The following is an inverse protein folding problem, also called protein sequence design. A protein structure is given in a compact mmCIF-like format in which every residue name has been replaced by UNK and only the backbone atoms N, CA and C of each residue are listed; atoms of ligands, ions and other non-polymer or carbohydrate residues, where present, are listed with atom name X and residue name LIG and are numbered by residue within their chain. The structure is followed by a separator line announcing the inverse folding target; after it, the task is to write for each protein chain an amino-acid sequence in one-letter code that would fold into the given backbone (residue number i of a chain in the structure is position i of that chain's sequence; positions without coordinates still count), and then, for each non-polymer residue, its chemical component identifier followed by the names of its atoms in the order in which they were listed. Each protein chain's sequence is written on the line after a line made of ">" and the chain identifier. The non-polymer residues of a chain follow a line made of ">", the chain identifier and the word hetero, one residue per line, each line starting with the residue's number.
data_IF_803779737064
#
_entry.id   IF_803779737064
#
_cell.length_a   1.000
_cell.length_b   1.000
_cell.length_c   1.000
_cell.angle_alpha   90.00
_cell.angle_beta   90.00
_cell.angle_gamma   90.00
#
_symmetry.space_group_name_H-M   'P 1'
#
loop_
_entity.id
_entity.type
_entity.pdbx_description
1 polymer ?
#
# COMPACT_ATOMS: atom_id res chain seq x y z
N UNK A 1 -1.27 -1.79 -52.97
CA UNK A 1 0.33 -2.13 -52.79
C UNK A 1 0.74 -3.12 -53.05
N UNK A 2 1.77 -3.32 -53.69
CA UNK A 2 2.25 -4.81 -54.43
C UNK A 2 3.20 -5.31 -53.80
N UNK A 3 3.28 -6.05 -52.50
CA UNK A 3 3.88 -6.23 -51.95
C UNK A 3 5.17 -7.13 -52.70
N UNK A 4 6.27 -6.79 -52.26
CA UNK A 4 7.30 -7.87 -53.16
C UNK A 4 7.04 -9.36 -53.11
N UNK A 5 6.78 -10.05 -54.24
CA UNK A 5 6.43 -11.32 -54.40
C UNK A 5 8.21 -11.92 -53.53
N UNK A 6 8.03 -12.92 -52.12
CA UNK A 6 8.95 -13.60 -52.12
C UNK A 6 9.13 -14.60 -52.81
N UNK A 7 10.53 -14.72 -53.46
CA UNK A 7 10.74 -15.56 -54.09
C UNK A 7 12.02 -16.14 -53.85
N UNK A 8 11.90 -17.52 -53.99
CA UNK A 8 13.59 -18.35 -52.97
C UNK A 8 13.71 -18.63 -54.59
N UNK A 9 15.08 -18.88 -54.66
CA UNK A 9 15.99 -19.71 -55.81
C UNK A 9 16.11 -20.97 -55.55
N UNK A 10 15.26 -22.43 -55.89
CA UNK A 10 15.74 -23.55 -55.97
C UNK A 10 17.46 -23.84 -55.29
N UNK A 11 17.73 -24.95 -54.63
CA UNK A 11 19.69 -24.95 -54.62
C UNK A 11 20.05 -24.12 -53.77
N UNK A 12 19.51 -22.97 -53.36
CA UNK A 12 20.05 -22.34 -52.41
C UNK A 12 19.52 -22.59 -50.96
N UNK A 13 20.45 -21.75 -49.97
CA UNK A 13 20.45 -22.39 -48.68
C UNK A 13 19.63 -20.77 -48.09
N UNK A 14 18.93 -20.96 -47.00
CA UNK A 14 18.33 -20.22 -46.70
C UNK A 14 18.91 -19.26 -45.21
N UNK A 15 19.16 -18.29 -45.37
CA UNK A 15 20.27 -17.44 -44.55
C UNK A 15 19.73 -17.43 -43.24
N UNK A 16 20.54 -18.23 -42.26
CA UNK A 16 20.19 -18.21 -40.98
C UNK A 16 18.97 -19.69 -40.49
N UNK A 17 19.03 -20.40 -41.64
CA UNK A 17 18.49 -21.63 -41.04
C UNK A 17 19.09 -22.97 -41.64
N UNK A 18 18.64 -23.72 -41.56
CA UNK A 18 19.03 -25.53 -41.86
C UNK A 18 18.15 -25.63 -43.49
N UNK A 19 17.64 -24.85 -43.70
CA UNK A 19 16.84 -24.93 -44.83
C UNK A 19 17.97 -24.49 -46.02
N UNK A 20 17.61 -25.72 -47.29
CA UNK A 20 17.85 -25.47 -48.31
C UNK A 20 16.70 -25.73 -49.71
N UNK A 21 16.47 -24.87 -49.93
CA UNK A 21 15.30 -24.80 -50.88
C UNK A 21 15.18 -25.82 -51.94
N UNK A 22 14.34 -27.00 -52.60
CA UNK A 22 14.46 -27.87 -53.33
C UNK A 22 14.24 -27.05 -54.94
N UNK A 23 12.28 -26.72 -54.48
CA UNK A 23 11.62 -26.28 -55.54
C UNK A 23 10.63 -25.97 -54.73
N UNK A 24 9.68 -24.91 -55.65
CA UNK A 24 8.10 -24.64 -55.26
C UNK A 24 7.77 -25.63 -54.97
N UNK A 25 6.52 -25.66 -54.24
CA UNK A 25 5.38 -26.23 -54.12
C UNK A 25 4.18 -25.88 -54.55
N UNK A 26 2.82 -26.26 -54.51
CA UNK A 26 1.88 -26.06 -54.16
C UNK A 26 1.37 -25.18 -53.55
N UNK A 27 0.34 -23.92 -53.67
CA UNK A 27 0.42 -22.90 -53.20
C UNK A 27 -0.66 -23.49 -51.89
N UNK A 28 -0.86 -22.97 -50.52
CA UNK A 28 -1.74 -23.43 -49.74
C UNK A 28 -2.11 -22.21 -48.86
N UNK A 29 -4.14 -22.32 -49.01
CA UNK A 29 -5.11 -21.13 -48.70
C UNK A 29 -3.83 -19.37 -48.79
N UNK A 30 -3.76 -19.48 -50.45
CA UNK A 30 -3.19 -18.28 -51.21
C UNK A 30 -1.58 -17.77 -50.89
N UNK A 31 -1.20 -18.88 -49.84
CA UNK A 31 0.05 -18.39 -49.72
C UNK A 31 1.21 -19.65 -50.34
N UNK A 32 2.51 -18.73 -50.65
CA UNK A 32 3.11 -19.56 -51.68
C UNK A 32 3.98 -20.65 -50.48
N UNK A 33 4.61 -21.71 -51.44
CA UNK A 33 4.97 -23.06 -50.20
C UNK A 33 6.28 -23.38 -51.35
N UNK A 34 7.52 -23.70 -50.39
CA UNK A 34 8.67 -24.49 -51.08
C UNK A 34 9.05 -25.69 -50.29
N UNK A 35 9.18 -26.77 -50.95
CA UNK A 35 9.67 -27.84 -50.56
C UNK A 35 11.06 -27.57 -50.44
N UNK A 36 11.62 -27.70 -49.16
CA UNK A 36 12.96 -27.54 -48.62
C UNK A 36 13.24 -28.73 -48.05
N UNK A 37 15.02 -29.15 -48.12
CA UNK A 37 15.46 -29.88 -47.28
C UNK A 37 16.17 -29.34 -46.27
N UNK A 38 16.08 -29.71 -44.87
CA UNK A 38 16.62 -29.30 -44.01
C UNK A 38 18.12 -30.11 -44.01
N UNK A 39 18.87 -29.40 -43.75
CA UNK A 39 20.55 -30.34 -42.88
C UNK A 39 20.61 -31.37 -42.53
N UNK A 40 19.24 -31.67 -41.69
CA UNK A 40 19.24 -33.21 -41.02
C UNK A 40 18.31 -34.21 -42.20
N UNK A 41 18.65 -33.92 -43.63
CA UNK A 41 18.29 -34.48 -44.49
C UNK A 41 16.02 -34.45 -44.40
N UNK A 42 15.73 -34.22 -43.57
CA UNK A 42 14.52 -34.07 -43.89
C UNK A 42 14.14 -33.27 -44.69
N UNK A 43 12.74 -33.21 -45.86
CA UNK A 43 12.18 -32.76 -46.50
C UNK A 43 10.87 -32.25 -45.94
N UNK A 44 10.59 -31.24 -45.87
CA UNK A 44 9.15 -30.78 -45.97
C UNK A 44 8.63 -29.50 -46.52
N UNK A 45 7.14 -29.88 -46.89
CA UNK A 45 7.19 -28.33 -47.33
C UNK A 45 6.71 -27.24 -46.08
N UNK A 46 7.31 -25.76 -46.84
CA UNK A 46 7.51 -24.98 -45.60
C UNK A 46 7.23 -23.58 -46.37
N UNK A 47 6.24 -22.92 -45.51
CA UNK A 47 5.67 -21.40 -46.02
C UNK A 47 6.50 -20.08 -46.16
N UNK A 48 6.99 -19.53 -47.42
CA UNK A 48 7.43 -18.49 -47.74
C UNK A 48 7.63 -17.21 -46.80
N UNK A 49 6.75 -16.98 -46.37
CA UNK A 49 6.67 -15.99 -45.04
C UNK A 49 7.16 -16.69 -43.79
N UNK A 50 7.44 -17.96 -43.89
CA UNK A 50 8.27 -18.35 -42.66
C UNK A 50 9.82 -18.31 -42.80
N UNK A 51 9.48 -18.53 -44.07
CA UNK A 51 11.16 -19.13 -44.46
C UNK A 51 12.04 -17.42 -44.12
N UNK A 52 11.11 -16.13 -44.64
CA UNK A 52 11.55 -15.02 -45.18
C UNK A 52 12.04 -14.29 -43.61
N UNK A 53 11.17 -14.45 -42.71
CA UNK A 53 10.95 -13.99 -41.06
C UNK A 53 11.62 -14.71 -40.25
N UNK A 54 12.22 -15.98 -40.59
CA UNK A 54 12.64 -16.70 -39.35
C UNK A 54 12.14 -17.82 -38.35
N UNK A 55 10.88 -17.75 -39.09
CA UNK A 55 9.97 -18.52 -38.13
C UNK A 55 9.95 -20.06 -38.23
N UNK A 56 10.39 -20.80 -39.38
CA UNK A 56 11.06 -22.35 -39.54
C UNK A 56 12.17 -21.94 -39.40
N UNK A 57 13.26 -22.26 -38.65
CA UNK A 57 14.71 -22.72 -38.66
C UNK A 57 15.58 -23.95 -39.32
N UNK A 58 14.39 -25.04 -39.14
CA UNK A 58 14.66 -26.22 -39.48
C UNK A 58 13.50 -27.27 -39.46
N UNK A 59 13.49 -28.59 -39.63
CA UNK A 59 12.80 -29.51 -39.78
C UNK A 59 12.18 -29.91 -38.37
N UNK A 60 13.08 -29.45 -36.95
CA UNK A 60 12.72 -29.48 -36.08
C UNK A 60 13.91 -30.84 -35.04
N UNK A 61 14.72 -31.05 -35.89
CA UNK A 61 16.10 -31.23 -35.59
C UNK A 61 17.43 -30.91 -34.68
N UNK A 62 17.39 -29.35 -34.87
CA UNK A 62 18.12 -28.45 -34.32
C UNK A 62 17.21 -28.46 -32.75
N UNK A 63 17.29 -29.15 -31.64
CA UNK A 63 16.92 -29.50 -30.31
C UNK A 63 18.03 -28.58 -29.67
N UNK A 64 17.65 -27.89 -28.57
CA UNK A 64 19.09 -27.92 -27.67
C UNK A 64 19.35 -29.07 -26.57
N UNK A 65 20.50 -28.39 -26.35
CA UNK A 65 21.35 -29.52 -25.48
C UNK A 65 20.23 -30.32 -24.35
N UNK A 66 19.15 -29.48 -23.87
CA UNK A 66 18.46 -29.31 -22.57
C UNK A 66 17.82 -31.27 -22.99
N UNK A 67 17.54 -31.35 -24.13
CA UNK A 67 16.45 -32.53 -24.59
C UNK A 67 16.77 -34.18 -24.69
N UNK A 68 18.31 -34.38 -24.22
CA UNK A 68 18.57 -35.86 -24.37
C UNK A 68 18.30 -36.60 -23.62
N UNK A 69 16.37 -36.81 -23.63
CA UNK A 69 15.83 -37.66 -22.41
C UNK A 69 14.52 -37.95 -22.59
N UNK A 70 14.65 -38.39 -24.43
CA UNK A 70 13.04 -38.81 -24.31
C UNK A 70 13.65 -40.00 -25.59
N UNK A 71 13.12 -41.29 -25.70
CA UNK A 71 13.28 -42.50 -26.01
C UNK A 71 12.64 -42.50 -27.15
N UNK A 72 12.67 -43.52 -28.39
CA UNK A 72 11.71 -43.55 -29.67
C UNK A 72 10.44 -43.96 -29.19
N UNK A 73 9.35 -43.48 -30.15
CA UNK A 73 7.90 -44.25 -29.80
C UNK A 73 8.04 -45.30 -29.83
N UNK A 74 8.50 -46.30 -30.54
CA UNK A 74 7.89 -47.69 -30.36
C UNK A 74 8.35 -48.09 -28.84
N UNK A 75 9.05 -47.32 -28.18
CA UNK A 75 9.50 -47.92 -26.99
C UNK A 75 8.65 -47.85 -25.41
N UNK A 76 7.59 -46.75 -25.74
CA UNK A 76 6.49 -45.92 -25.15
C UNK A 76 5.68 -46.84 -24.51
N UNK A 77 5.09 -48.16 -25.37
CA UNK A 77 3.84 -48.91 -25.08
C UNK A 77 3.73 -50.05 -24.12
N UNK A 78 5.29 -50.31 -23.64
CA UNK A 78 5.36 -51.25 -22.73
C UNK A 78 6.30 -50.66 -21.30
N UNK A 79 6.28 -49.48 -21.32
CA UNK A 79 7.14 -48.84 -19.83
C UNK A 79 6.35 -49.88 -18.67
N UNK A 80 7.28 -50.33 -17.88
CA UNK A 80 6.80 -50.41 -16.17
C UNK A 80 7.33 -49.19 -15.66
N UNK A 81 6.72 -48.42 -15.09
CA UNK A 81 6.84 -47.26 -14.52
C UNK A 81 6.77 -47.66 -13.04
N UNK A 82 6.22 -48.70 -12.62
CA UNK A 82 6.39 -48.87 -11.00
C UNK A 82 8.00 -48.62 -10.17
N UNK A 83 7.52 -47.94 -9.21
CA UNK A 83 8.67 -46.99 -8.15
C UNK A 83 9.06 -45.60 -8.78
N UNK A 84 8.86 -45.32 -10.21
CA UNK A 84 9.55 -44.15 -10.87
C UNK A 84 8.65 -42.93 -10.07
N UNK A 85 9.55 -41.92 -10.52
CA UNK A 85 9.24 -40.63 -9.68
C UNK A 85 9.07 -39.43 -10.39
N UNK A 86 8.19 -38.87 -10.71
CA UNK A 86 7.52 -37.65 -11.20
C UNK A 86 6.87 -36.65 -10.54
N UNK A 87 8.56 -35.70 -10.49
CA UNK A 87 8.14 -34.67 -9.06
C UNK A 87 7.65 -35.28 -8.32
N UNK A 88 6.93 -34.80 -7.34
CA UNK A 88 6.26 -35.36 -5.58
C UNK A 88 5.71 -36.57 -6.17
N UNK A 89 5.69 -37.34 -7.02
CA UNK A 89 4.66 -38.64 -7.14
C UNK A 89 5.01 -39.72 -7.54
N UNK A 90 5.44 -41.01 -6.31
CA UNK A 90 5.52 -42.19 -6.94
C UNK A 90 5.01 -42.70 -7.17
N UNK A 91 5.15 -43.45 -8.45
CA UNK A 91 4.40 -44.65 -9.11
C UNK A 91 3.99 -46.19 -8.17
N UNK A 92 3.18 -46.83 -8.05
CA UNK A 92 3.20 -47.76 -7.03
C UNK A 92 2.41 -49.12 -7.99
N UNK A 93 1.45 -48.96 -8.88
CA UNK A 93 1.31 -50.42 -9.83
C UNK A 93 0.57 -50.06 -11.07
N UNK A 94 0.50 -50.66 -11.66
CA UNK A 94 -0.24 -50.49 -13.06
C UNK A 94 -1.49 -51.31 -12.61
N UNK A 95 -2.65 -49.78 -13.02
CA UNK A 95 -4.44 -50.14 -12.60
C UNK A 95 -4.74 -51.13 -13.50
N UNK A 96 -4.53 -50.65 -14.90
CA UNK A 96 -5.57 -50.80 -16.23
C UNK A 96 -5.25 -50.05 -17.85
N UNK A 97 -5.45 -50.90 -18.37
CA UNK A 97 -5.06 -49.92 -19.78
C UNK A 97 -3.74 -50.46 -20.46
N UNK A 98 -3.55 -49.55 -21.96
CA UNK A 98 -1.98 -50.18 -22.74
C UNK A 98 -1.72 -48.98 -23.23
N UNK A 99 -0.09 -48.71 -23.06
CA UNK A 99 0.53 -48.09 -23.91
C UNK A 99 -0.29 -46.58 -23.06
N UNK A 100 0.17 -45.37 -24.06
CA UNK A 100 0.51 -44.04 -23.28
C UNK A 100 -1.03 -43.75 -22.56
N UNK A 101 -2.23 -44.14 -22.90
CA UNK A 101 -3.41 -44.51 -22.28
C UNK A 101 -3.38 -45.12 -20.68
N UNK A 102 -2.63 -46.15 -20.40
CA UNK A 102 -2.80 -46.70 -19.22
C UNK A 102 -2.60 -45.66 -17.93
N UNK A 103 -3.57 -46.40 -17.12
CA UNK A 103 -3.92 -45.99 -15.95
C UNK A 103 -2.74 -46.30 -14.50
N UNK A 104 -2.01 -45.54 -13.95
CA UNK A 104 -1.13 -45.75 -12.94
C UNK A 104 -1.62 -45.26 -11.54
N UNK A 105 -1.70 -46.43 -10.35
CA UNK A 105 -1.83 -45.69 -9.17
C UNK A 105 -0.38 -44.90 -8.54
N UNK A 106 -0.41 -43.79 -8.07
CA UNK A 106 0.44 -43.12 -7.68
C UNK A 106 0.18 -42.92 -6.39
N UNK A 107 1.18 -42.46 -5.83
CA UNK A 107 1.20 -41.86 -3.83
C UNK A 107 2.12 -40.29 -4.38
N UNK A 108 1.44 -39.51 -3.58
CA UNK A 108 2.13 -38.71 -3.66
C UNK A 108 3.14 -37.90 -2.60
N UNK A 109 4.49 -38.11 -2.61
CA UNK A 109 5.44 -38.16 -1.27
C UNK A 109 4.84 -36.85 -0.67
N UNK A 110 4.29 -35.46 -1.21
CA UNK A 110 4.11 -34.26 -0.64
C UNK A 110 3.00 -34.47 0.59
N UNK A 111 1.80 -34.95 0.19
CA UNK A 111 0.63 -34.99 1.28
C UNK A 111 0.43 -36.07 1.58
N UNK A 112 0.94 -37.88 1.42
CA UNK A 112 0.30 -38.48 0.95
C UNK A 112 -0.83 -39.33 0.32
N UNK A 113 -1.28 -39.23 -0.17
CA UNK A 113 -2.91 -38.83 -0.87
C UNK A 113 -2.25 -40.03 -2.33
N UNK A 114 -3.03 -41.00 -2.33
CA UNK A 114 -2.58 -42.09 -3.10
C UNK A 114 -3.92 -41.68 -4.30
N UNK A 115 -3.70 -41.47 -5.57
CA UNK A 115 -4.62 -40.81 -6.58
C UNK A 115 -4.03 -41.72 -8.19
N UNK A 116 -4.74 -41.49 -9.20
CA UNK A 116 -4.88 -42.52 -10.44
C UNK A 116 -4.72 -42.02 -11.31
N UNK A 117 -3.96 -42.12 -12.30
CA UNK A 117 -3.32 -40.81 -13.00
C UNK A 117 -3.01 -41.37 -14.77
N UNK A 118 -3.15 -41.14 -15.84
CA UNK A 118 -3.03 -41.53 -17.23
C UNK A 118 -1.18 -41.51 -17.37
N UNK A 119 -0.59 -42.67 -17.96
CA UNK A 119 1.06 -42.52 -18.46
C UNK A 119 0.84 -41.28 -18.98
N UNK A 120 0.53 -41.13 -20.13
CA UNK A 120 1.00 -39.37 -20.91
C UNK A 120 1.46 -38.96 -19.96
N UNK A 121 0.16 -38.62 -19.06
CA UNK A 121 0.40 -37.09 -18.23
C UNK A 121 1.54 -37.14 -17.01
N UNK A 122 1.81 -38.83 -16.77
CA UNK A 122 3.24 -38.56 -15.90
C UNK A 122 4.29 -38.12 -16.86
N UNK A 123 4.67 -39.01 -18.25
CA UNK A 123 5.64 -38.97 -18.93
C UNK A 123 6.25 -37.37 -19.52
N UNK A 124 4.42 -36.90 -20.34
CA UNK A 124 4.98 -35.84 -20.73
C UNK A 124 5.32 -34.62 -19.41
N UNK A 125 5.31 -35.05 -18.34
CA UNK A 125 5.17 -34.02 -17.30
C UNK A 125 4.04 -33.11 -16.70
N UNK A 126 2.69 -33.29 -17.22
CA UNK A 126 1.72 -32.80 -17.20
C UNK A 126 1.45 -32.70 -15.62
N UNK A 127 1.46 -34.11 -15.04
CA UNK A 127 1.44 -34.64 -13.90
C UNK A 127 2.94 -34.64 -12.64
N UNK A 128 2.69 -33.76 -11.58
CA UNK A 128 3.53 -33.78 -10.78
C UNK A 128 3.68 -33.73 -9.47
N UNK A 129 2.33 -33.91 -8.89
CA UNK A 129 1.84 -33.72 -7.71
C UNK A 129 0.60 -34.50 -8.06
N UNK A 130 -0.58 -34.94 -7.01
CA UNK A 130 -2.05 -35.14 -6.73
C UNK A 130 -2.63 -34.16 -7.32
N UNK A 131 -2.28 -32.91 -7.11
CA UNK A 131 -2.91 -31.82 -7.38
C UNK A 131 -3.13 -30.89 -5.50
N UNK A 132 -2.18 -31.39 -4.59
CA UNK A 132 -2.06 -31.32 -3.33
C UNK A 132 -1.28 -29.76 -3.38
N UNK A 133 -0.57 -29.47 -4.19
CA UNK A 133 -0.03 -28.36 -4.17
C UNK A 133 -0.75 -27.17 -4.81
N UNK A 134 -1.90 -27.33 -5.73
CA UNK A 134 -2.89 -26.74 -6.20
C UNK A 134 -4.39 -26.86 -5.27
N UNK A 135 -4.41 -28.52 -4.76
CA UNK A 135 -5.66 -28.16 -3.54
C UNK A 135 -5.27 -27.79 -1.83
N UNK A 136 -4.77 -27.08 -1.86
CA UNK A 136 -4.06 -26.20 -0.89
C UNK A 136 -4.90 -24.76 -1.10
N UNK A 137 -5.34 -24.48 -2.64
CA UNK A 137 -6.45 -23.79 -2.64
C UNK A 137 -7.61 -24.11 -2.35
N UNK A 138 -7.62 -25.52 -2.49
CA UNK A 138 -9.54 -25.83 -2.04
C UNK A 138 -9.72 -26.39 -1.43
N UNK A 139 -9.02 -26.51 -0.05
CA UNK A 139 -9.81 -26.70 1.71
C UNK A 139 -10.15 -25.69 2.07
N UNK A 140 -11.31 -26.02 3.36
CA UNK A 140 -12.20 -24.68 3.82
C UNK A 140 -10.85 -23.42 4.09
N UNK A 141 -9.71 -24.27 5.08
CA UNK A 141 -8.66 -23.19 5.14
C UNK A 141 -8.10 -22.44 4.25
N UNK A 142 -8.64 -22.27 2.87
CA UNK A 142 -7.90 -21.44 1.69
C UNK A 142 -9.04 -20.70 1.18
N UNK A 143 -10.34 -20.80 1.85
CA UNK A 143 -11.26 -19.77 1.26
C UNK A 143 -10.78 -18.40 2.12
N UNK A 144 -10.13 -17.84 2.91
CA UNK A 144 -9.36 -16.78 4.04
C UNK A 144 -8.17 -16.51 2.55
N UNK A 145 -7.65 -17.39 2.12
CA UNK A 145 -6.57 -17.04 1.25
C UNK A 145 -6.56 -16.75 -0.40
N UNK A 146 -7.52 -17.04 -0.94
CA UNK A 146 -8.22 -16.86 -2.06
C UNK A 146 -9.05 -14.99 -1.69
N UNK A 147 -8.80 -15.01 -0.51
CA UNK A 147 -10.31 -13.84 0.06
C UNK A 147 -11.80 -13.80 -0.88
N UNK A 148 -12.06 -14.94 -0.50
CA UNK A 148 -13.42 -15.69 -0.48
C UNK A 148 -14.29 -15.62 0.54
N UNK A 149 -15.06 -14.93 1.07
CA UNK A 149 -15.64 -14.85 2.54
C UNK A 149 -17.07 -15.04 2.17
N UNK A 150 -17.59 -16.24 2.64
CA UNK A 150 -19.25 -16.37 2.90
C UNK A 150 -19.22 -16.77 0.73
N UNK A 151 -18.67 -17.45 0.40
CA UNK A 151 -19.21 -17.48 -0.92
C UNK A 151 -18.58 -16.14 -2.35
N UNK A 152 -18.87 -15.62 -1.89
CA UNK A 152 -17.97 -14.08 -2.50
C UNK A 152 -16.55 -13.90 -2.50
N UNK A 153 -16.21 -13.36 -3.65
CA UNK A 153 -14.47 -13.47 -3.77
C UNK A 153 -14.81 -11.47 -3.75
N UNK A 154 -13.61 -10.94 -2.12
CA UNK A 154 -13.51 -9.96 -2.39
C UNK A 154 -12.27 -9.02 -3.72
N UNK A 155 -11.38 -9.96 -3.92
CA UNK A 155 -10.46 -10.05 -4.86
C UNK A 155 -11.30 -9.46 -6.39
N UNK A 156 -12.29 -10.63 -6.96
CA UNK A 156 -13.09 -9.97 -7.68
C UNK A 156 -13.63 -8.91 -7.79
N UNK A 157 -14.51 -8.36 -6.76
CA UNK A 157 -15.08 -6.99 -6.31
C UNK A 157 -14.19 -6.16 -6.24
N UNK A 158 -13.31 -6.03 -6.05
CA UNK A 158 -12.03 -5.04 -5.90
C UNK A 158 -11.38 -4.34 -7.28
N UNK A 159 -11.47 -5.69 -7.93
CA UNK A 159 -10.87 -5.90 -9.69
C UNK A 159 -11.67 -5.19 -10.33
N UNK A 160 -11.16 -4.40 -11.12
CA UNK A 160 -11.81 -2.91 -12.30
C UNK A 160 -11.39 -3.76 -13.27
N UNK A 161 -11.06 -4.96 -13.48
CA UNK A 161 -10.52 -5.76 -14.99
C UNK A 161 -11.71 -6.09 -15.59
N UNK A 162 -11.97 -5.64 -16.86
CA UNK A 162 -13.24 -6.45 -17.85
C UNK A 162 -12.98 -7.45 -18.43
N UNK A 163 -12.91 -8.04 -19.01
CA UNK A 163 -12.81 -9.70 -19.71
C UNK A 163 -13.13 -9.04 -21.07
N UNK A 164 -12.13 -9.69 -22.08
CA UNK A 164 -12.61 -8.66 -23.73
C UNK A 164 -14.11 -9.67 -24.11
N UNK A 165 -14.29 -10.63 -23.67
CA UNK A 165 -15.56 -11.05 -23.65
C UNK A 165 -17.50 -10.25 -23.36
N UNK A 166 -16.64 -9.18 -22.92
CA UNK A 166 -17.52 -8.32 -22.13
C UNK A 166 -18.41 -7.18 -23.31
N UNK A 167 -19.15 -7.35 -23.89
CA UNK A 167 -19.83 -6.14 -25.30
C UNK A 167 -20.18 -5.19 -24.94
N UNK A 168 -20.74 -5.13 -23.19
CA UNK A 168 -21.30 -3.88 -22.79
C UNK A 168 -20.53 -2.56 -22.11
N UNK A 169 -19.29 -3.04 -21.81
CA UNK A 169 -18.20 -2.32 -21.04
C UNK A 169 -18.43 -2.16 -19.72
N UNK A 170 -19.11 -3.12 -19.09
CA UNK A 170 -19.83 -2.71 -17.90
C UNK A 170 -19.99 -4.24 -17.12
N UNK A 171 -19.59 -4.68 -15.99
CA UNK A 171 -19.57 -6.01 -15.46
C UNK A 171 -21.14 -6.27 -15.21
N UNK A 172 -21.54 -7.67 -15.41
CA UNK A 172 -22.84 -7.97 -14.58
C UNK A 172 -23.83 -7.43 -15.74
N UNK A 173 -23.97 -6.28 -16.80
CA UNK A 173 -24.72 -5.82 -17.68
C UNK A 173 -24.55 -7.04 -19.09
N UNK A 174 -25.43 -7.06 -19.55
CA UNK A 174 -25.58 -7.91 -20.96
C UNK A 174 -27.09 -7.20 -21.76
N UNK A 175 -26.81 -7.38 -23.07
CA UNK A 175 -28.06 -7.02 -24.12
C UNK A 175 -28.98 -8.15 -24.18
N UNK A 176 -30.48 -8.68 -24.08
CA UNK A 176 -30.66 -9.72 -23.86
C UNK A 176 -31.36 -9.52 -25.56
N UNK A 177 -30.90 -10.24 -26.32
CA UNK A 177 -31.74 -10.21 -27.87
C UNK A 177 -33.34 -10.42 -27.97
N UNK A 178 -33.50 -11.33 -27.13
CA UNK A 178 -34.88 -11.94 -26.97
C UNK A 178 -35.95 -11.09 -26.49
N UNK A 179 -35.51 -10.07 -26.13
CA UNK A 179 -36.42 -8.83 -25.04
C UNK A 179 -36.06 -7.59 -25.89
N UNK A 180 -35.02 -7.76 -26.05
CA UNK A 180 -34.66 -6.34 -26.65
C UNK A 180 -34.35 -5.46 -25.80
N UNK A 181 -33.80 -5.89 -24.47
CA UNK A 181 -33.08 -4.91 -23.50
C UNK A 181 -32.35 -5.43 -23.31
N UNK A 182 -31.72 -3.92 -22.44
CA UNK A 182 -30.44 -4.85 -21.15
C UNK A 182 -30.44 -5.21 -19.92
N UNK A 183 -30.04 -6.69 -19.92
CA UNK A 183 -30.11 -7.02 -18.41
C UNK A 183 -28.92 -6.53 -17.40
N UNK A 184 -29.03 -6.64 -15.98
CA UNK A 184 -28.28 -6.24 -15.22
C UNK A 184 -28.64 -7.29 -14.04
N UNK A 185 -27.05 -8.19 -13.43
CA UNK A 185 -26.83 -9.28 -12.56
C UNK A 185 -25.56 -8.98 -11.53
N UNK A 186 -26.07 -9.16 -9.82
CA UNK A 186 -25.02 -9.25 -9.41
C UNK A 186 -24.56 -10.59 -8.52
N UNK A 187 -23.74 -11.19 -8.98
CA UNK A 187 -23.29 -12.12 -7.60
C UNK A 187 -22.77 -11.61 -6.36
N UNK A 188 -23.42 -12.47 -6.00
CA UNK A 188 -22.89 -12.31 -3.79
C UNK A 188 -23.26 -13.37 -3.31
N UNK A 189 -22.46 -13.80 -2.55
CA UNK A 189 -22.53 -15.41 -1.50
C UNK A 189 -22.92 -16.53 -2.41
N UNK A 190 -22.01 -16.69 -3.31
CA UNK A 190 -22.85 -18.01 -4.83
C UNK A 190 -23.81 -17.99 -5.12
N UNK A 191 -24.98 -16.81 -5.14
CA UNK A 191 -26.25 -16.61 -6.27
C UNK A 191 -25.92 -15.28 -6.74
N UNK A 192 -26.51 -15.49 -7.91
CA UNK A 192 -26.26 -14.74 -9.08
C UNK A 192 -28.18 -13.96 -8.86
N UNK A 193 -28.10 -12.71 -8.80
CA UNK A 193 -29.22 -11.94 -8.28
C UNK A 193 -29.79 -11.31 -9.64
N UNK A 194 -30.69 -10.82 -10.13
CA UNK A 194 -31.49 -10.42 -11.45
C UNK A 194 -31.78 -8.76 -10.54
N UNK A 195 -31.03 -7.92 -11.25
CA UNK A 195 -31.20 -6.14 -10.99
C UNK A 195 -32.05 -5.48 -11.60
N UNK A 196 -33.18 -5.92 -13.30
CA UNK A 196 -34.63 -5.67 -13.40
C UNK A 196 -33.60 -5.59 -15.52
N UNK A 197 -34.98 -5.38 -15.96
CA UNK A 197 -34.85 -5.58 -17.29
C UNK A 197 -34.58 -3.87 -18.15
N UNK A 198 -34.23 -2.94 -18.75
CA UNK A 198 -33.69 -1.67 -18.54
C UNK A 198 -33.60 -1.57 -20.54
N UNK A 199 -34.23 -0.31 -20.94
CA UNK A 199 -34.72 -0.29 -22.31
C UNK A 199 -33.65 0.67 -22.66
N UNK A 200 -32.41 1.09 -21.86
CA UNK A 200 -31.15 1.89 -22.46
C UNK A 200 -29.64 1.52 -21.24
N UNK A 201 -28.68 1.64 -21.99
CA UNK A 201 -27.72 0.55 -21.35
C UNK A 201 -27.16 1.35 -20.08
N UNK A 202 -27.07 2.62 -20.10
CA UNK A 202 -27.15 3.45 -18.77
C UNK A 202 -27.91 3.34 -17.80
N UNK A 203 -28.86 3.19 -18.21
CA UNK A 203 -30.06 3.01 -16.71
C UNK A 203 -29.48 1.66 -16.01
N UNK A 204 -29.34 0.56 -17.01
CA UNK A 204 -28.61 -1.16 -16.35
C UNK A 204 -27.51 -0.93 -15.59
N UNK A 205 -26.39 -0.06 -16.07
CA UNK A 205 -25.32 0.23 -15.57
C UNK A 205 -25.74 1.07 -14.06
N UNK A 206 -26.63 2.23 -14.10
CA UNK A 206 -26.72 2.78 -13.20
C UNK A 206 -27.03 1.86 -11.99
N UNK A 207 -28.31 0.71 -12.29
CA UNK A 207 -29.07 0.05 -11.42
C UNK A 207 -27.30 -0.80 -10.70
N UNK A 208 -26.79 -1.71 -11.78
CA UNK A 208 -25.40 -2.51 -11.41
C UNK A 208 -24.53 -1.73 -10.24
N UNK A 209 -24.31 -0.64 -10.47
CA UNK A 209 -23.76 0.66 -9.34
C UNK A 209 -24.54 0.32 -8.10
N UNK A 210 -25.36 0.82 -7.95
CA UNK A 210 -26.52 1.29 -6.63
C UNK A 210 -26.57 -0.21 -5.65
N UNK A 211 -26.40 -1.50 -7.05
CA UNK A 211 -26.43 -2.70 -6.64
C UNK A 211 -24.69 -3.00 -5.85
N UNK A 212 -24.05 -2.66 -6.10
CA UNK A 212 -22.52 -2.93 -5.56
C UNK A 212 -22.14 -2.04 -4.26
N UNK A 213 -22.72 -0.69 -4.25
CA UNK A 213 -22.51 0.01 -3.20
C UNK A 213 -23.51 -0.62 -1.81
N UNK A 214 -24.63 -1.45 -2.49
CA UNK A 214 -25.56 -1.59 -1.26
C UNK A 214 -25.09 -3.05 -0.68
N UNK A 215 -24.46 -3.90 -1.96
CA UNK A 215 -25.00 -5.34 -1.29
C UNK A 215 -22.87 -5.39 -0.84
N UNK A 216 -22.29 -4.81 -2.16
CA UNK A 216 -20.63 -5.28 -1.62
C UNK A 216 -20.09 -4.63 -0.20
N UNK A 217 -20.67 -3.12 -0.12
CA UNK A 217 -20.03 -2.40 0.97
C UNK A 217 -20.23 -2.28 2.15
N UNK A 218 -21.01 -2.63 2.61
CA UNK A 218 -21.31 -3.42 4.02
C UNK A 218 -20.14 -4.62 4.13
N UNK A 219 -20.04 -5.90 3.01
CA UNK A 219 -19.41 -6.76 3.43
C UNK A 219 -17.90 -6.71 3.23
N UNK A 220 -16.98 -5.58 2.34
CA UNK A 220 -15.63 -5.23 2.39
C UNK A 220 -15.59 -4.52 3.54
N UNK A 221 -16.31 -3.83 4.48
CA UNK A 221 -16.06 -3.19 5.72
C UNK A 221 -16.31 -4.63 6.69
N UNK A 222 -16.64 -5.06 6.67
CA UNK A 222 -16.34 -6.29 7.42
C UNK A 222 -15.46 -7.12 7.15
N UNK A 223 -14.91 -7.44 6.02
CA UNK A 223 -14.07 -8.34 5.34
C UNK A 223 -12.49 -7.82 6.06
N UNK A 224 -12.64 -6.42 6.18
CA UNK A 224 -11.11 -5.69 5.74
C UNK A 224 -11.01 -6.07 7.94
N UNK A 225 -11.97 -5.94 8.61
CA UNK A 225 -11.79 -5.96 10.27
C UNK A 225 -10.75 -7.18 10.63
N UNK A 226 -11.20 -8.43 9.82
CA UNK A 226 -10.62 -9.71 10.22
C UNK A 226 -9.57 -10.43 9.84
N UNK A 227 -8.43 -9.40 9.34
CA UNK A 227 -7.17 -10.13 8.76
C UNK A 227 -6.00 -10.13 9.88
N UNK A 228 -5.85 -9.55 10.88
CA UNK A 228 -4.90 -9.93 11.73
C UNK A 228 -5.23 -10.85 13.06
N UNK A 229 -4.34 -11.97 13.27
CA UNK A 229 -4.50 -13.05 14.61
C UNK A 229 -3.06 -12.13 15.32
N UNK A 230 -3.02 -12.51 16.30
CA UNK A 230 -1.74 -12.35 17.62
C UNK A 230 -0.52 -12.93 16.75
N UNK A 231 -0.87 -14.15 15.95
CA UNK A 231 0.70 -14.85 15.30
C UNK A 231 1.04 -14.11 14.38
N UNK A 232 0.56 -13.24 13.60
CA UNK A 232 1.15 -11.86 12.31
C UNK A 232 1.78 -10.84 13.34
N UNK A 233 2.05 -10.65 14.49
CA UNK A 233 2.89 -9.68 14.75
C UNK A 233 4.15 -10.26 15.64
N UNK A 234 3.80 -11.18 16.11
CA UNK A 234 4.89 -12.17 15.90
C UNK A 234 5.69 -12.79 14.67
N UNK A 235 5.50 -12.93 13.90
CA UNK A 235 6.24 -12.94 12.62
C UNK A 235 7.15 -12.04 11.97
N UNK A 236 5.67 -10.50 12.39
CA UNK A 236 6.46 -9.58 11.65
C UNK A 236 7.51 -8.62 12.35
N UNK A 237 7.61 -9.11 13.92
CA UNK A 237 9.17 -8.80 15.06
C UNK A 237 9.89 -9.38 14.41
N UNK A 238 9.87 -10.92 14.24
CA UNK A 238 11.43 -11.52 14.02
C UNK A 238 11.71 -11.15 12.54
N UNK A 239 11.05 -10.64 11.50
CA UNK A 239 11.62 -10.57 10.15
C UNK A 239 11.83 -8.74 10.32
N UNK A 240 11.94 -8.28 11.26
CA UNK A 240 11.87 -6.50 11.08
C UNK A 240 12.21 -6.12 13.04
N UNK A 241 13.14 -6.70 12.91
CA UNK A 241 14.28 -6.50 14.38
C UNK A 241 14.77 -5.38 14.63
N UNK A 242 14.76 -4.33 13.73
CA UNK A 242 15.19 -3.28 14.64
C UNK A 242 14.47 -2.42 15.23
N UNK A 243 15.14 -1.95 15.93
CA UNK A 243 14.33 -0.74 16.99
C UNK A 243 12.90 -0.24 16.29
N UNK A 244 13.17 0.60 15.72
CA UNK A 244 12.35 1.46 14.84
C UNK A 244 11.27 0.74 14.31
N UNK A 245 11.58 -0.38 13.65
CA UNK A 245 10.32 -1.08 13.27
C UNK A 245 9.64 -1.84 14.34
N UNK A 246 10.13 -2.74 15.25
CA UNK A 246 9.41 -3.29 16.46
C UNK A 246 8.50 -2.64 17.38
N UNK A 247 9.06 -1.04 17.33
CA UNK A 247 8.01 0.14 18.03
C UNK A 247 6.87 0.51 17.16
N UNK A 248 7.43 0.47 16.13
CA UNK A 248 6.14 0.37 15.25
C UNK A 248 4.84 -0.65 14.95
N UNK A 249 5.20 -1.61 15.40
CA UNK A 249 4.54 -2.76 15.05
C UNK A 249 4.30 -3.35 16.31
N UNK A 250 4.66 -2.86 17.36
CA UNK A 250 4.19 -2.88 18.83
C UNK A 250 2.97 -2.08 18.74
N UNK A 251 3.41 -0.58 18.16
CA UNK A 251 2.46 0.33 18.28
C UNK A 251 0.92 0.24 17.08
N UNK A 252 1.21 -0.40 16.72
CA UNK A 252 0.19 -0.56 15.62
C UNK A 252 -0.68 -1.85 16.21
N UNK A 253 -0.35 -3.18 16.79
CA UNK A 253 -0.96 -4.38 17.87
C UNK A 253 -1.57 -3.48 18.90
N UNK A 254 -0.91 -2.77 19.87
CA UNK A 254 -1.79 -1.87 20.79
C UNK A 254 -3.33 -1.58 19.97
N UNK A 255 -3.00 -0.14 19.41
CA UNK A 255 -4.19 0.38 18.76
C UNK A 255 -4.81 -0.60 18.14
N UNK A 256 -4.44 -2.04 17.57
CA UNK A 256 -5.68 -3.09 16.76
C UNK A 256 -5.97 -3.66 18.13
N UNK A 257 -5.54 -3.88 18.82
CA UNK A 257 -6.38 -4.55 19.83
C UNK A 257 -7.50 -3.63 20.93
N UNK A 258 -7.02 -2.80 20.92
CA UNK A 258 -8.58 -1.34 21.00
C UNK A 258 -9.52 -1.48 20.25
N UNK A 259 -9.15 -1.63 19.07
CA UNK A 259 -10.25 -1.78 17.90
C UNK A 259 -10.91 -2.92 18.50
N UNK A 260 -10.28 -4.35 18.72
CA UNK A 260 -11.15 -5.40 18.72
C UNK A 260 -12.39 -5.57 20.31
N UNK A 261 -12.03 -4.67 21.17
CA UNK A 261 -12.53 -4.50 22.10
C UNK A 261 -13.44 -3.21 22.02
N UNK A 262 -13.44 -3.03 20.92
CA UNK A 262 -14.38 -1.72 20.29
C UNK A 262 -14.16 -0.09 21.17
N UNK A 263 -13.53 -0.09 21.73
CA UNK A 263 -12.93 1.12 22.25
C UNK A 263 -12.99 2.05 21.71
N UNK A 264 -13.76 3.53 21.99
CA UNK A 264 -13.14 4.76 21.05
C UNK A 264 -12.26 5.57 21.37
N UNK A 265 -11.78 5.63 20.19
CA UNK A 265 -10.62 6.36 20.03
C UNK A 265 -10.64 7.63 20.20
N UNK A 266 -10.41 8.20 21.29
CA UNK A 266 -10.60 10.04 21.73
C UNK A 266 -9.75 10.88 20.57
N UNK A 267 -10.55 11.88 20.27
CA UNK A 267 -10.02 12.60 19.14
C UNK A 267 -8.67 13.35 20.06
N UNK A 268 -7.44 13.54 19.10
CA UNK A 268 -6.11 14.01 19.88
C UNK A 268 -5.34 13.36 20.52
N UNK A 269 -6.19 11.92 20.88
CA UNK A 269 -5.43 10.67 21.59
C UNK A 269 -3.83 10.24 20.99
N UNK A 270 -2.78 9.90 21.95
CA UNK A 270 -1.94 9.66 20.52
C UNK A 270 -1.77 8.49 19.54
N UNK A 271 -3.01 7.94 19.87
CA UNK A 271 -3.77 6.42 19.04
C UNK A 271 -3.89 7.27 17.81
N UNK A 272 -4.97 8.52 17.71
CA UNK A 272 -5.64 9.72 17.21
C UNK A 272 -4.47 9.82 16.24
N UNK A 273 -3.19 10.51 16.65
CA UNK A 273 -2.17 11.20 16.53
C UNK A 273 -1.35 10.31 15.51
N UNK A 274 -1.37 9.00 16.18
CA UNK A 274 -0.25 8.18 15.17
C UNK A 274 -0.99 7.64 14.07
N UNK A 275 -2.27 7.24 13.65
CA UNK A 275 -3.41 6.86 12.71
C UNK A 275 -3.05 7.79 11.45
N UNK A 276 -3.52 9.13 11.91
CA UNK A 276 -3.16 10.30 11.60
C UNK A 276 -2.21 10.96 10.55
N UNK A 277 -0.89 10.39 11.58
CA UNK A 277 0.54 10.77 10.66
C UNK A 277 0.54 9.60 9.67
N UNK A 278 0.11 8.09 10.24
CA UNK A 278 0.30 7.14 8.89
C UNK A 278 -0.88 6.83 7.62
N UNK A 279 -2.00 7.77 7.76
CA UNK A 279 -2.31 8.73 6.44
C UNK A 279 -1.79 9.63 6.06
N UNK A 280 -1.22 10.35 6.38
CA UNK A 280 -0.36 11.56 6.02
C UNK A 280 0.98 11.09 5.30
N UNK A 281 1.81 10.23 5.64
CA UNK A 281 2.86 9.98 5.51
C UNK A 281 2.82 8.75 4.45
N UNK A 282 1.54 8.71 4.40
CA UNK A 282 0.93 6.93 3.30
C UNK A 282 1.99 6.44 2.46
N UNK A 283 2.18 7.83 1.42
CA UNK A 283 2.46 7.63 -0.08
C UNK A 283 3.86 6.91 0.08
N UNK A 284 4.72 7.41 1.37
CA UNK A 284 6.51 7.75 1.55
C UNK A 284 6.58 6.24 2.69
N UNK A 285 5.52 5.48 3.01
CA UNK A 285 5.66 4.32 3.93
C UNK A 285 6.42 3.26 3.10
N UNK A 286 7.03 2.23 3.76
CA UNK A 286 7.56 1.12 3.09
C UNK A 286 6.20 0.09 2.94
N UNK A 287 6.83 -0.73 1.75
CA UNK A 287 5.67 -1.65 1.62
C UNK A 287 5.30 -2.31 2.25
N UNK A 288 5.87 -3.16 3.25
CA UNK A 288 5.42 -4.01 4.41
C UNK A 288 4.54 -2.85 5.24
N UNK A 289 4.90 -1.66 5.73
CA UNK A 289 4.14 -0.88 6.71
C UNK A 289 2.86 -1.02 6.07
N UNK A 290 2.75 -0.42 4.71
CA UNK A 290 1.65 -0.46 3.85
C UNK A 290 0.71 -1.07 4.16
N UNK A 291 1.19 -2.53 4.41
CA UNK A 291 0.26 -3.65 4.13
C UNK A 291 -0.04 -3.62 5.38
N UNK A 292 0.98 -3.42 6.46
CA UNK A 292 0.10 -3.98 8.16
C UNK A 292 -0.60 -3.10 8.21
N UNK A 293 -1.06 -2.26 8.08
CA UNK A 293 -1.96 -0.84 8.16
C UNK A 293 -3.07 -0.84 7.60
N UNK A 294 -3.48 -1.67 6.39
CA UNK A 294 -4.38 -1.95 5.24
C UNK A 294 -5.19 -2.95 6.08
N UNK A 295 -4.10 -4.49 6.71
CA UNK A 295 -4.27 -5.52 7.11
C UNK A 295 -5.40 -5.43 8.30
N UNK A 296 -4.44 -4.51 9.02
CA UNK A 296 -5.11 -4.25 10.43
C UNK A 296 -6.56 -3.40 10.45
N UNK A 297 -6.59 -2.82 9.31
CA UNK A 297 -7.65 -1.39 8.97
C UNK A 297 -7.80 -0.59 10.31
N UNK A 298 -6.64 -0.28 10.61
CA UNK A 298 -6.24 1.13 11.69
C UNK A 298 -6.87 2.08 11.51
N UNK A 299 -6.45 2.43 10.17
CA UNK A 299 -6.44 3.40 9.43
C UNK A 299 -8.05 3.78 8.93
N UNK A 300 -9.10 2.77 9.43
CA UNK A 300 -10.42 3.24 9.12
C UNK A 300 -11.31 3.65 10.64
N UNK A 301 -10.15 3.38 11.48
CA UNK A 301 -10.95 3.99 12.93
C UNK A 301 -10.79 5.26 12.92
N UNK A 302 -10.27 6.34 12.19
CA UNK A 302 -10.79 7.65 12.00
C UNK A 302 -11.31 8.25 10.73
N UNK A 303 -11.96 8.43 10.57
CA UNK A 303 -13.03 8.77 9.28
C UNK A 303 -11.98 9.79 8.12
N UNK A 304 -12.35 9.79 7.32
CA UNK A 304 -11.74 10.57 5.87
C UNK A 304 -12.06 11.95 6.06
N UNK A 305 -11.72 12.86 6.85
CA UNK A 305 -10.89 14.37 7.30
C UNK A 305 -9.88 14.95 8.40
N UNK A 306 -9.28 16.19 8.08
CA UNK A 306 -9.03 17.13 6.99
C UNK A 306 -7.81 17.00 6.51
N UNK A 307 -7.16 16.74 5.13
CA UNK A 307 -5.90 16.96 4.82
C UNK A 307 -6.21 18.86 4.85
N UNK A 308 -5.61 19.69 5.90
CA UNK A 308 -6.15 20.91 5.48
C UNK A 308 -5.58 21.67 4.48
N UNK A 309 -6.20 21.98 3.35
CA UNK A 309 -5.46 23.02 1.98
C UNK A 309 -4.20 23.85 2.63
N UNK A 310 -3.70 24.27 1.70
CA UNK A 310 -2.84 25.29 1.92
C UNK A 310 -3.91 26.43 2.69
N UNK A 311 -4.87 26.91 2.04
CA UNK A 311 -5.07 28.15 2.60
C UNK A 311 -6.08 28.28 3.71
N UNK A 312 -6.59 26.69 4.20
CA UNK A 312 -6.89 26.64 5.84
C UNK A 312 -6.16 26.22 6.85
N UNK A 313 -4.74 26.34 6.33
CA UNK A 313 -3.34 26.69 6.89
C UNK A 313 -3.21 27.50 7.36
N UNK A 314 -3.08 28.18 6.31
CA UNK A 314 -2.70 29.78 6.42
C UNK A 314 -4.02 30.89 7.25
N UNK A 315 -5.20 30.75 7.09
CA UNK A 315 -6.02 31.26 7.85
C UNK A 315 -6.03 30.68 9.50
N UNK A 316 -5.67 29.43 9.44
CA UNK A 316 -5.20 29.16 11.19
C UNK A 316 -3.94 30.40 11.62
N UNK A 317 -3.04 30.38 10.94
CA UNK A 317 -1.81 31.12 10.94
C UNK A 317 -2.18 32.87 11.12
N UNK A 318 -3.32 33.29 10.37
CA UNK A 318 -3.85 34.31 10.14
C UNK A 318 -4.68 34.61 11.88
N UNK A 319 -5.28 33.71 11.68
CA UNK A 319 -6.38 33.76 13.49
C UNK A 319 -5.40 33.87 14.34
N UNK A 320 -4.23 33.15 14.64
CA UNK A 320 -3.18 32.92 15.49
C UNK A 320 -2.50 34.47 15.47
N UNK A 321 -2.33 35.21 14.68
CA UNK A 321 -1.56 36.47 14.37
C UNK A 321 -2.68 37.61 14.42
N UNK A 322 -4.10 37.41 14.61
CA UNK A 322 -5.03 38.64 14.53
C UNK A 322 -5.30 38.20 16.19
N UNK A 323 -4.54 37.00 16.91
CA UNK A 323 -5.06 36.70 18.78
C UNK A 323 -3.80 37.20 19.30
N UNK A 324 -2.65 37.26 18.84
CA UNK A 324 -1.27 37.01 19.48
C UNK A 324 -0.46 38.16 18.77
N UNK A 325 -1.11 38.95 17.48
CA UNK A 325 -0.07 39.79 16.76
C UNK A 325 1.43 39.17 16.73
N UNK A 326 1.64 38.33 16.62
CA UNK A 326 2.68 37.53 16.28
C UNK A 326 2.64 36.36 15.85
N UNK A 327 3.46 35.16 14.73
CA UNK A 327 3.56 34.35 14.22
C UNK A 327 4.78 33.46 14.88
N UNK A 328 4.93 33.61 16.23
CA UNK A 328 5.86 32.81 17.47
C UNK A 328 4.62 31.72 17.48
N UNK A 329 4.22 30.92 16.99
CA UNK A 329 3.72 29.20 17.57
C UNK A 329 4.38 28.85 18.10
N UNK A 330 3.71 28.42 19.46
CA UNK A 330 4.79 27.38 20.40
C UNK A 330 4.62 26.03 19.53
N UNK A 331 5.85 25.52 19.11
CA UNK A 331 5.91 24.06 18.76
C UNK A 331 4.39 23.08 19.06
N UNK A 332 4.15 22.89 20.37
CA UNK A 332 2.95 22.06 20.91
C UNK A 332 1.80 22.80 20.93
N UNK A 333 1.78 23.95 20.32
CA UNK A 333 0.65 24.76 20.08
C UNK A 333 -0.46 23.69 19.16
N UNK A 334 -1.69 23.79 19.59
CA UNK A 334 -3.26 23.14 18.10
C UNK A 334 -4.09 24.07 18.56
N UNK A 335 -4.65 24.62 17.10
CA UNK A 335 -6.27 25.17 17.34
C UNK A 335 -7.07 24.56 18.14
N UNK A 336 -8.32 24.98 18.51
CA UNK A 336 -9.46 24.32 18.65
C UNK A 336 -9.95 23.25 17.99
N UNK A 337 -9.83 23.65 16.50
CA UNK A 337 -10.10 22.56 15.31
C UNK A 337 -9.00 21.40 15.29
N UNK A 338 -8.17 21.07 16.45
CA UNK A 338 -7.09 20.06 16.20
C UNK A 338 -6.19 20.33 15.23
N UNK A 339 -5.91 21.41 14.35
CA UNK A 339 -4.69 21.66 13.47
C UNK A 339 -3.39 21.96 14.53
N UNK A 340 -2.11 20.93 13.94
CA UNK A 340 -1.41 20.87 14.94
C UNK A 340 -0.31 22.41 14.43
N UNK A 341 -1.04 23.73 14.33
CA UNK A 341 -0.26 24.94 13.96
C UNK A 341 0.75 24.95 14.47
N UNK A 342 1.83 24.63 15.61
CA UNK A 342 3.18 25.33 15.83
C UNK A 342 4.09 24.47 15.01
N UNK A 343 3.81 23.05 14.90
CA UNK A 343 4.88 22.21 14.46
C UNK A 343 4.40 22.73 12.33
N UNK A 344 3.45 23.18 12.29
CA UNK A 344 3.41 23.25 10.59
C UNK A 344 4.20 24.87 10.49
N UNK A 345 3.53 25.51 11.22
CA UNK A 345 4.69 26.66 11.26
C UNK A 345 6.67 26.45 11.15
N UNK A 346 6.97 25.69 12.17
CA UNK A 346 7.96 24.98 12.41
C UNK A 346 8.93 24.67 11.41
N UNK A 347 7.95 23.97 10.64
CA UNK A 347 8.52 23.33 9.72
C UNK A 347 8.60 23.66 8.35
N UNK A 348 7.28 25.20 8.19
CA UNK A 348 8.12 26.08 6.98
C UNK A 348 8.81 26.97 7.33
N UNK A 349 9.44 27.04 8.49
CA UNK A 349 10.65 27.78 8.31
C UNK A 349 11.88 26.91 8.18
N UNK A 350 11.78 25.56 8.72
CA UNK A 350 13.07 24.65 8.40
C UNK A 350 13.00 24.43 7.01
N UNK A 351 12.10 24.72 6.15
CA UNK A 351 12.05 24.36 4.66
C UNK A 351 13.14 26.28 4.13
N UNK A 352 12.72 26.92 4.43
CA UNK A 352 12.75 28.18 4.26
C UNK A 352 14.18 28.76 4.32
N UNK A 353 15.13 28.31 5.35
CA UNK A 353 15.87 28.17 5.53
C UNK A 353 16.75 27.28 5.38
N UNK A 354 16.80 26.06 4.27
CA UNK A 354 17.22 25.19 3.48
C UNK A 354 17.49 24.14 4.71
N UNK A 355 17.24 23.86 5.76
CA UNK A 355 17.02 22.92 7.06
C UNK A 355 16.51 21.66 6.46
N UNK A 356 15.58 21.83 5.82
CA UNK A 356 14.84 20.58 5.38
C UNK A 356 14.49 20.63 4.14
N UNK A 357 14.37 19.64 3.59
CA UNK A 357 13.57 19.60 2.14
C UNK A 357 12.05 20.04 2.12
N UNK A 358 11.70 20.63 0.85
CA UNK A 358 10.35 20.48 1.02
C UNK A 358 9.79 21.65 -0.57
N UNK A 359 8.80 21.97 -0.27
CA UNK A 359 8.17 22.58 -1.78
C UNK A 359 7.22 23.89 -1.18
N UNK A 360 7.69 24.93 -1.14
CA UNK A 360 7.62 26.23 -0.67
C UNK A 360 7.83 26.95 -1.94
N UNK A 361 6.82 28.08 -2.45
CA UNK A 361 7.11 28.80 -3.48
C UNK A 361 6.96 30.32 -3.47
N UNK A 362 7.38 31.02 -3.76
CA UNK A 362 7.02 32.26 -4.27
C UNK A 362 6.02 32.64 -3.73
N UNK A 363 4.58 32.32 -4.10
CA UNK A 363 3.47 32.81 -3.77
C UNK A 363 3.39 32.88 -2.43
N UNK A 364 3.65 30.97 -1.95
CA UNK A 364 3.39 30.89 -0.56
C UNK A 364 3.88 31.37 0.48
N UNK A 365 5.10 32.13 0.54
CA UNK A 365 6.14 32.74 0.76
C UNK A 365 5.89 34.30 0.63
N UNK A 366 5.51 35.30 0.10
CA UNK A 366 4.93 36.63 0.05
C UNK A 366 3.60 36.60 0.63
N UNK A 367 2.65 35.38 0.76
CA UNK A 367 1.53 34.96 1.10
C UNK A 367 1.88 35.09 2.45
N UNK A 368 2.48 34.73 3.43
CA UNK A 368 3.09 34.39 4.90
C UNK A 368 3.86 35.42 5.04
N UNK A 369 4.13 36.38 4.41
CA UNK A 369 4.62 37.30 4.66
C UNK A 369 3.87 38.68 4.87
N UNK A 370 2.70 38.26 4.18
CA UNK A 370 1.72 39.80 4.38
C UNK A 370 0.88 39.20 5.75
N UNK A 371 0.87 38.17 6.33
CA UNK A 371 1.00 38.07 7.70
C UNK A 371 1.45 38.45 8.81
N UNK A 372 3.26 38.82 8.22
CA UNK A 372 4.07 38.99 9.31
C UNK A 372 4.95 37.78 10.23
N UNK A 373 4.87 36.77 9.14
CA UNK A 373 5.51 35.76 9.19
C UNK A 373 7.57 35.87 9.64
N UNK A 374 7.99 36.10 10.74
CA UNK A 374 9.32 35.64 10.51
C UNK A 374 9.99 34.60 10.43
N UNK A 375 10.79 34.43 9.24
CA UNK A 375 11.52 33.02 9.03
C UNK A 375 12.76 32.75 9.85
N UNK A 376 13.45 33.77 10.26
CA UNK A 376 14.86 33.74 11.16
C UNK A 376 14.28 33.76 12.60
N UNK A 377 13.87 32.91 13.41
CA UNK A 377 13.48 33.50 15.13
C UNK A 377 14.64 33.24 15.87
N UNK A 378 15.33 33.79 16.51
CA UNK A 378 16.00 33.26 17.62
C UNK A 378 15.02 32.93 18.48
N UNK A 379 15.24 31.36 18.96
CA UNK A 379 14.27 30.47 19.94
C UNK A 379 14.78 31.62 21.70
N UNK A 380 14.92 32.31 21.39
CA UNK A 380 15.55 33.23 22.79
C UNK A 380 14.68 34.70 22.51
N UNK A 381 13.27 34.60 23.59
CA UNK A 381 12.65 35.90 23.87
C UNK A 381 13.72 36.74 24.23
N UNK A 382 12.92 37.79 23.73
CA UNK A 382 14.06 38.90 24.03
C UNK A 382 13.47 39.71 25.51
N UNK A 383 14.17 39.70 26.31
CA UNK A 383 13.67 40.46 27.72
C UNK A 383 12.48 41.64 27.66
N UNK A 384 12.50 42.07 26.47
CA UNK A 384 11.14 43.07 26.43
C UNK A 384 9.51 41.66 26.26
N UNK A 385 10.22 40.68 25.26
CA UNK A 385 9.00 40.04 25.27
C UNK A 385 8.46 39.25 26.14
N UNK A 386 9.58 38.93 27.08
CA UNK A 386 9.29 38.64 27.97
C UNK A 386 8.46 38.92 29.22
N UNK A 387 8.71 40.58 29.39
CA UNK A 387 8.37 41.54 30.20
C UNK A 387 6.93 41.74 29.58
N UNK A 388 7.10 41.37 28.15
CA UNK A 388 5.22 41.44 27.75
C UNK A 388 4.30 40.71 28.26
N UNK A 389 4.86 39.22 28.30
CA UNK A 389 4.40 38.22 28.94
C UNK A 389 3.90 38.26 30.45
N UNK A 390 5.13 39.08 31.34
CA UNK A 390 4.77 39.19 32.27
C UNK A 390 3.59 40.56 32.58
N UNK A 391 3.35 41.19 31.83
CA UNK A 391 2.71 42.21 31.83
C UNK A 391 0.56 41.77 31.58
N UNK A 392 0.94 41.20 30.59
CA UNK A 392 -0.57 40.11 29.84
C UNK A 392 -1.03 39.27 31.36
N UNK A 393 0.40 38.38 32.30
CA UNK A 393 0.18 37.51 33.61
C UNK A 393 -0.85 38.84 34.51
N UNK A 394 0.07 39.68 34.80
CA UNK A 394 -0.33 40.94 35.83
C UNK A 394 -1.64 41.37 35.27
N UNK A 395 -2.36 41.77 34.18
CA UNK A 395 -2.96 42.29 33.65
C UNK A 395 -4.91 40.81 33.93
N UNK A 396 -4.10 39.91 34.02
CA UNK A 396 -5.08 38.42 33.94
C UNK A 396 -5.33 38.24 35.61
N UNK A 397 -4.52 38.37 36.49
CA UNK A 397 -4.34 37.87 37.62
C UNK A 397 -3.81 39.27 38.73
N UNK A 398 -3.22 39.90 38.05
CA UNK A 398 -3.38 41.08 38.99
C UNK A 398 -2.41 41.04 40.14
N UNK A 399 -1.55 40.10 39.78
CA UNK A 399 0.11 40.05 40.50
C UNK A 399 0.71 39.41 39.03
N UNK A 400 2.15 39.19 39.89
CA UNK A 400 3.20 38.37 39.65
C UNK A 400 3.81 36.94 40.50
N UNK A 401 3.01 36.52 40.96
CA UNK A 401 2.78 35.13 42.08
C UNK A 401 2.48 33.89 40.82
N UNK A 402 3.02 33.39 40.67
CA UNK A 402 3.35 31.77 40.10
C UNK A 402 4.51 31.06 40.08
N UNK A 403 3.53 29.71 40.38
CA UNK A 403 4.82 28.62 40.57
C UNK A 403 5.90 28.67 39.62
N UNK A 404 7.06 28.19 39.63
CA UNK A 404 8.34 28.05 38.69
C UNK A 404 8.06 27.25 37.33
N UNK A 405 7.18 26.41 37.59
CA UNK A 405 6.75 25.73 36.06
C UNK A 405 5.74 26.02 35.75
N UNK A 406 4.99 27.13 35.94
CA UNK A 406 4.15 27.91 34.81
C UNK A 406 4.31 28.23 34.06
N UNK A 407 3.58 27.69 32.99
CA UNK A 407 3.91 28.04 31.58
C UNK A 407 2.87 28.93 31.12
N UNK A 408 2.92 30.31 30.18
CA UNK A 408 2.20 31.00 29.38
C UNK A 408 2.58 30.89 27.92
N UNK A 409 1.73 30.78 27.29
CA UNK A 409 2.29 30.56 25.66
C UNK A 409 3.28 29.71 24.91
N UNK A 410 3.26 28.89 26.00
CA UNK A 410 4.48 27.43 25.79
C UNK A 410 5.69 28.12 26.51
N UNK A 411 5.63 29.03 27.25
CA UNK A 411 7.53 29.28 27.42
C UNK A 411 7.06 29.22 29.08
N UNK A 412 7.99 28.95 29.81
CA UNK A 412 7.73 29.02 31.68
C UNK A 412 8.20 30.42 31.87
N UNK A 413 7.18 30.87 31.69
CA UNK A 413 6.87 32.34 32.44
C UNK A 413 7.21 32.25 34.01
N UNK A 414 7.04 31.35 34.64
CA UNK A 414 7.17 31.26 36.36
C UNK A 414 8.88 30.91 36.28
N UNK A 415 9.81 30.52 35.71
CA UNK A 415 11.02 30.48 35.84
C UNK A 415 11.45 31.29 35.51
N UNK A 416 11.46 32.07 34.13
CA UNK A 416 11.79 33.25 33.81
C UNK A 416 11.84 34.42 35.03
N UNK A 417 10.46 34.65 35.56
CA UNK A 417 9.96 35.64 36.81
C UNK A 417 11.08 35.36 37.72
N UNK A 418 11.16 33.97 38.40
CA UNK A 418 12.34 33.41 39.40
C UNK A 418 13.13 33.70 39.26
N UNK A 419 13.96 33.93 37.72
CA UNK A 419 15.34 34.13 37.53
C UNK A 419 15.79 35.46 37.67
N UNK A 420 14.75 36.14 37.26
CA UNK A 420 14.87 37.82 37.43
C UNK A 420 15.27 37.79 39.02
N UNK A 421 14.49 37.34 40.19
CA UNK A 421 14.60 37.52 41.13
C UNK A 421 15.70 36.97 41.64
N UNK A 422 16.62 36.07 41.16
CA UNK A 422 17.75 35.60 41.83
C UNK A 422 19.00 36.60 40.62
N UNK A 423 18.38 37.34 39.55
CA UNK A 423 19.63 38.49 39.26
C UNK A 423 19.67 39.44 39.81
N UNK A 424 18.56 39.59 40.57
CA UNK A 424 18.21 41.02 41.97
C UNK A 424 19.32 40.01 42.71
N UNK A 425 18.99 39.38 43.51
CA UNK A 425 19.50 39.26 44.64
C UNK A 425 21.16 38.95 44.38
N UNK A 426 21.71 38.45 43.65
CA UNK A 426 23.20 38.22 43.15
C UNK A 426 23.41 38.99 41.90
N UNK A 427 23.76 40.34 42.27
CA UNK A 427 24.34 41.05 40.82
C UNK A 427 25.34 40.64 40.15
N UNK A 428 26.40 40.31 41.05
CA UNK A 428 27.51 39.52 40.59
C UNK A 428 27.41 37.94 39.78
N UNK A 429 26.24 37.49 39.65
CA UNK A 429 26.47 36.70 38.82
C UNK A 429 26.35 36.63 37.47
N UNK A 430 26.06 35.05 36.57
CA UNK A 430 26.06 34.82 35.49
C UNK A 430 24.45 35.44 35.09
N UNK A 431 23.34 35.83 35.76
CA UNK A 431 22.34 36.35 35.53
C UNK A 431 22.34 37.75 35.75
N UNK A 432 21.80 38.42 34.86
CA UNK A 432 22.12 40.10 34.86
C UNK A 432 21.11 40.91 34.57
N UNK A 433 20.22 41.48 35.60
CA UNK A 433 19.39 42.12 35.16
C UNK A 433 19.66 44.01 35.47
N UNK A 434 19.41 44.76 34.75
CA UNK A 434 19.61 46.43 34.41
C UNK A 434 18.92 46.75 35.65
N UNK A 435 19.26 48.15 35.88
CA UNK A 435 18.33 49.09 36.95
C UNK A 435 17.26 49.35 36.25
N UNK A 436 17.04 49.62 34.89
CA UNK A 436 16.01 49.56 34.04
C UNK A 436 15.00 49.11 33.84
N UNK A 437 15.52 47.70 33.65
CA UNK A 437 14.63 46.35 33.86
C UNK A 437 13.87 46.01 35.59
N UNK A 438 14.47 46.67 36.57
CA UNK A 438 14.10 46.00 37.53
C UNK A 438 13.21 47.49 37.77
N UNK A 439 13.13 48.79 37.36
CA UNK A 439 12.04 49.69 37.53
C UNK A 439 10.52 48.98 36.50
N UNK A 440 11.21 48.54 35.27
CA UNK A 440 9.65 47.64 34.66
C UNK A 440 9.13 46.75 35.20
N UNK A 441 9.92 46.06 36.11
CA UNK A 441 8.87 44.82 36.99
C UNK A 441 8.26 45.29 38.21
N UNK A 442 9.24 46.25 38.46
CA UNK A 442 8.09 47.03 39.84
C UNK A 442 6.93 47.78 39.08
N UNK A 443 6.90 48.52 38.21
CA UNK A 443 5.71 48.91 37.30
C UNK A 443 4.53 47.75 37.28
N UNK A 444 4.81 47.12 36.93
CA UNK A 444 3.86 45.72 37.10
C UNK A 444 3.89 45.10 38.41
N UNK A 445 4.22 45.40 39.49
CA UNK A 445 4.28 44.91 41.21
C UNK A 445 4.49 43.18 41.09
N UNK A 446 5.86 42.96 40.57
CA UNK A 446 7.19 42.29 40.89
C UNK A 446 7.27 41.84 42.39
N UNK A 447 6.80 41.19 43.18
CA UNK A 447 7.40 41.14 44.64
C UNK A 447 8.68 40.42 44.84
N UNK A 448 9.97 41.24 44.80
CA UNK A 448 11.26 40.62 45.27
C UNK A 448 11.62 39.22 46.46
N UNK A 449 10.74 39.43 47.33
CA UNK A 449 10.56 38.84 48.78
C UNK A 449 9.60 37.57 48.54
N UNK A 450 10.32 36.63 49.14
CA UNK A 450 8.78 35.18 49.41
C UNK A 450 8.83 35.31 50.99
N UNK A 451 8.00 35.80 51.46
CA UNK A 451 7.67 36.17 53.28
C UNK A 451 8.09 34.26 53.38
N UNK A 452 9.41 34.73 54.38
CA UNK A 452 9.64 33.65 55.53
C UNK A 452 8.51 32.92 56.07
N UNK A 453 8.55 31.72 55.68
CA UNK A 453 7.54 31.06 56.87
C UNK A 453 8.32 30.96 57.72
N UNK A 454 7.75 31.88 58.95
CA UNK A 454 7.46 31.40 60.22
C UNK A 454 7.22 30.57 60.62
N UNK A 455 7.68 29.29 61.04
CA UNK A 455 7.53 27.99 61.85
C UNK A 455 6.91 28.64 62.97
N UNK A 456 5.84 28.35 63.85
CA UNK A 456 5.67 28.53 65.37
C UNK A 456 6.24 27.45 66.39
N UNK A 457 7.41 28.09 66.73
CA UNK A 457 7.95 27.17 68.05
C UNK A 457 7.33 27.00 68.71
N UNK A 458 6.88 25.97 68.59
CA UNK A 458 6.22 25.10 69.68
C UNK A 458 6.83 25.06 71.11
N UNK A 459 6.43 25.54 71.73
CA UNK A 459 6.57 25.48 73.71
C UNK A 459 6.35 24.16 74.47
#
# INVERSE_FOLDING_TARGET
>A
MGGKKIVFVPGERVPGTSWTVLQEAESKNGERMYKCRCDCGTIRTVNAKNLKYGKSLSCGCRKPESNKGWFSIKEKNNIDLTGEMFGSVKVLEKVSGKGSMAIWKCKCMACGKIFEVVQNSLTSGATKSCGCMHRKQSSEKCKDYLGIIDGTSVSQIKSKKIFSSNTTGARGVSYNKHIGKYVAYIGFKGKLQHLGCYAKLKDAISARKIAEENIYGSFLDSYNLNRCDETTFDMLRSQHAGLHDANFIDRVEEIYSKMQTKEEIAVNSSDYLFIANQKYNYKNLSKWRKNLLNDTGILNLIGNRRIYSWDEKFEYARRYYVKFGNLRVPPQYVTEDGFALGVWITNLRNIYCGNSEGRLNEERVKKLESIGIEWRINNKLTWDEWYNLAVDYYKEHGNLRMPSKYEMNGYKLGNWVSNQKVAKRHPGGHRRITPEQIGKLEAIGIEWETRKRSHPSES
#
